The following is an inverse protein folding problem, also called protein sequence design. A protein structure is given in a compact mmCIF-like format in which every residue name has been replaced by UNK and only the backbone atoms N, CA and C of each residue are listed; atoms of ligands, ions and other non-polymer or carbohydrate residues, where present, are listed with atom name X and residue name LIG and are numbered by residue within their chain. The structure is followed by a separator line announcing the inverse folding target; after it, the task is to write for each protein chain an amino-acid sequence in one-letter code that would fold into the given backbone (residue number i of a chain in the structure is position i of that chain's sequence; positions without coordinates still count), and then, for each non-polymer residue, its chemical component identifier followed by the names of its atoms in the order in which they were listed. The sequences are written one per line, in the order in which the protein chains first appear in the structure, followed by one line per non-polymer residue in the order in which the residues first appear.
data_IF_783563178662
#
_entry.id   IF_783563178662
#
_cell.length_a   1.000
_cell.length_b   1.000
_cell.length_c   1.000
_cell.angle_alpha   90.00
_cell.angle_beta   90.00
_cell.angle_gamma   90.00
#
_symmetry.space_group_name_H-M   'P 1'
#
loop_
_entity.id
_entity.type
_entity.pdbx_description
1 polymer ?
#
# COMPACT_ATOMS: atom_id res chain seq x y z
N UNK A 1 -15.13 47.91 24.06
CA UNK A 1 -15.65 47.27 22.72
C UNK A 1 -13.99 46.54 22.18
N UNK A 2 -14.41 45.50 22.25
CA UNK A 2 -13.15 44.56 21.37
C UNK A 2 -14.16 43.93 20.87
N UNK A 3 -14.00 44.09 19.43
CA UNK A 3 -15.16 43.52 18.33
C UNK A 3 -14.16 42.14 17.62
N UNK A 4 -14.77 40.95 18.53
CA UNK A 4 -14.05 40.08 18.09
C UNK A 4 -14.56 39.43 16.59
N UNK A 5 -13.04 39.73 15.84
CA UNK A 5 -12.84 39.29 14.48
C UNK A 5 -13.10 37.03 14.80
N UNK A 6 -14.21 37.38 15.01
CA UNK A 6 -15.07 36.02 15.11
C UNK A 6 -14.62 35.27 13.54
N UNK A 7 -13.88 35.10 12.76
CA UNK A 7 -13.75 34.28 11.47
C UNK A 7 -14.48 32.75 12.17
N UNK A 8 -15.50 32.80 11.67
CA UNK A 8 -16.33 31.82 11.54
C UNK A 8 -16.18 30.55 10.95
N UNK A 9 -15.42 29.98 11.79
CA UNK A 9 -15.16 28.12 11.53
C UNK A 9 -16.37 27.79 11.24
N UNK A 10 -16.61 27.15 9.53
CA UNK A 10 -17.18 26.24 9.37
C UNK A 10 -15.78 25.08 9.58
N UNK A 11 -16.49 24.15 10.25
CA UNK A 11 -16.30 23.30 10.94
C UNK A 11 -15.96 22.55 10.22
N UNK A 12 -14.52 22.16 9.30
CA UNK A 12 -14.35 21.40 7.51
C UNK A 12 -13.03 21.20 7.55
N UNK A 13 -13.25 19.62 7.73
CA UNK A 13 -11.62 19.00 7.65
C UNK A 13 -10.97 19.24 6.92
N UNK A 14 -9.67 19.90 6.93
CA UNK A 14 -8.27 20.05 6.20
C UNK A 14 -8.00 18.67 5.00
N UNK A 15 -8.74 17.31 5.50
CA UNK A 15 -8.61 16.75 4.85
C UNK A 15 -9.57 15.73 3.85
N UNK A 16 -9.65 15.40 2.74
CA UNK A 16 -10.35 14.96 2.12
C UNK A 16 -9.70 13.29 1.51
N UNK A 17 -10.34 12.33 1.48
CA UNK A 17 -10.07 11.20 1.01
C UNK A 17 -11.26 11.09 -0.37
N UNK A 18 -10.63 10.28 -1.45
CA UNK A 18 -11.11 10.00 -2.45
C UNK A 18 -9.93 8.97 -3.44
N UNK A 19 -11.09 8.20 -3.97
CA UNK A 19 -10.70 7.27 -5.04
C UNK A 19 -10.19 8.02 -6.36
N UNK A 20 -8.26 7.70 -6.54
CA UNK A 20 -8.05 8.42 -7.81
C UNK A 20 -9.16 8.27 -8.86
N UNK A 21 -9.78 9.44 -9.66
CA UNK A 21 -10.72 9.44 -10.83
C UNK A 21 -9.67 8.94 -12.00
N UNK A 22 -8.90 9.41 -12.00
CA UNK A 22 -7.66 9.21 -13.17
C UNK A 22 -6.25 9.33 -12.51
N UNK A 23 -5.02 8.67 -13.19
CA UNK A 23 -3.65 8.16 -12.77
C UNK A 23 -2.73 9.56 -12.82
N UNK A 24 -3.63 10.55 -13.21
CA UNK A 24 -2.76 12.26 -13.65
C UNK A 24 -2.16 12.79 -12.28
N UNK A 25 -2.51 12.01 -11.04
CA UNK A 25 -2.51 13.02 -9.50
C UNK A 25 -0.66 12.57 -9.51
N UNK A 26 -0.26 13.25 -8.78
CA UNK A 26 1.26 13.00 -8.26
C UNK A 26 1.56 13.09 -6.64
N UNK A 27 1.88 11.74 -5.93
CA UNK A 27 2.07 12.26 -4.82
C UNK A 27 2.66 13.18 -4.21
N UNK A 28 2.43 14.28 -3.34
CA UNK A 28 3.58 15.44 -2.79
C UNK A 28 4.43 15.64 -2.08
N UNK A 29 4.74 13.98 -1.23
CA UNK A 29 5.42 13.65 -0.30
C UNK A 29 7.11 13.53 -1.40
N UNK A 30 7.91 14.02 -0.66
CA UNK A 30 9.03 14.60 -1.52
C UNK A 30 9.72 13.11 -1.63
N UNK A 31 9.68 11.93 -0.81
CA UNK A 31 10.47 10.29 -0.89
C UNK A 31 10.12 9.94 -1.62
N UNK A 32 8.56 10.32 -1.91
CA UNK A 32 7.84 9.08 -3.19
C UNK A 32 7.74 9.62 -4.29
N UNK A 33 7.36 10.66 -4.55
CA UNK A 33 6.73 11.55 -5.75
C UNK A 33 6.69 10.71 -6.88
N UNK A 34 5.70 9.49 -6.56
CA UNK A 34 4.88 8.55 -7.47
C UNK A 34 3.77 8.60 -8.10
N UNK A 35 3.23 8.70 -8.78
CA UNK A 35 1.93 8.83 -9.69
C UNK A 35 1.19 8.05 -8.73
N UNK A 36 -0.05 8.39 -8.40
CA UNK A 36 -1.17 7.86 -7.47
C UNK A 36 -1.88 6.92 -8.64
N UNK A 37 -2.80 5.84 -9.04
CA UNK A 37 -2.91 5.29 -10.12
C UNK A 37 -4.65 5.31 -10.33
N UNK A 38 -5.02 4.89 -11.49
CA UNK A 38 -6.70 5.66 -10.98
C UNK A 38 -7.60 4.33 -10.19
N UNK A 39 -8.64 4.68 -9.49
CA UNK A 39 -8.63 3.42 -8.77
C UNK A 39 -8.10 3.38 -7.46
N UNK A 40 -7.23 4.25 -7.17
CA UNK A 40 -5.57 4.00 -5.97
C UNK A 40 -6.24 5.19 -4.81
N UNK A 41 -6.40 4.95 -3.58
CA UNK A 41 -6.76 5.90 -2.55
C UNK A 41 -5.89 6.74 -2.04
N UNK A 42 -6.19 8.17 -2.37
CA UNK A 42 -5.39 9.34 -2.17
C UNK A 42 -6.16 10.03 -0.90
N UNK A 43 -4.95 11.15 -0.71
CA UNK A 43 -6.01 11.97 0.78
C UNK A 43 -5.59 13.40 -0.07
N UNK A 44 -6.51 14.28 -0.14
CA UNK A 44 -6.21 15.89 -0.61
C UNK A 44 -6.02 16.60 1.09
N UNK A 45 -5.05 17.32 0.54
CA UNK A 45 -5.04 18.57 2.01
C UNK A 45 -5.58 19.54 0.71
N UNK A 46 -6.24 19.93 1.24
CA UNK A 46 -6.92 21.61 1.46
C UNK A 46 -6.56 22.68 1.96
N UNK A 47 -6.24 23.91 1.07
CA UNK A 47 -5.70 25.11 1.51
C UNK A 47 -6.75 26.03 1.83
N UNK A 48 -6.64 26.94 3.25
CA UNK A 48 -8.00 28.02 3.42
C UNK A 48 -7.56 29.08 2.36
N UNK A 49 -8.90 29.44 2.14
CA UNK A 49 -9.44 30.39 0.85
C UNK A 49 -8.91 31.76 0.79
N UNK A 50 -7.36 32.00 1.62
CA UNK A 50 -7.25 33.48 1.57
C UNK A 50 -6.57 33.68 0.66
N UNK A 51 -6.01 32.96 -0.42
CA UNK A 51 -5.32 32.89 -1.43
C UNK A 51 -6.54 32.31 -2.83
N UNK A 52 -6.89 33.41 -3.44
CA UNK A 52 -8.13 33.37 -4.32
C UNK A 52 -8.04 32.24 -5.41
N UNK A 53 -7.50 30.85 -5.17
CA UNK A 53 -7.05 29.72 -5.88
C UNK A 53 -6.89 28.73 -4.85
N UNK A 54 -9.00 29.02 -5.17
CA UNK A 54 -9.26 27.23 -4.72
C UNK A 54 -8.98 25.98 -5.05
N UNK A 55 -7.05 25.60 -4.88
CA UNK A 55 -6.76 24.54 -5.28
C UNK A 55 -6.21 23.95 -3.76
N UNK A 56 -6.92 22.39 -4.04
CA UNK A 56 -6.31 21.42 -3.15
C UNK A 56 -4.55 21.49 -3.45
N UNK A 57 -3.61 22.02 -2.01
CA UNK A 57 -2.18 21.78 -1.60
C UNK A 57 -1.57 20.66 -2.19
N UNK A 58 -2.62 19.69 -2.63
CA UNK A 58 -1.84 18.18 -3.44
C UNK A 58 -2.37 17.23 -2.83
N UNK A 59 -2.32 15.99 -3.69
CA UNK A 59 -2.73 14.53 -3.22
C UNK A 59 -1.83 13.50 -2.66
N UNK A 60 -1.72 13.08 -1.78
CA UNK A 60 -0.76 12.22 -1.08
C UNK A 60 -1.51 10.45 -1.08
N UNK A 61 -0.57 9.70 -1.08
CA UNK A 61 -1.16 8.52 -0.24
C UNK A 61 -1.14 8.21 1.31
N UNK A 62 -2.31 7.82 1.81
CA UNK A 62 -2.40 7.42 2.94
C UNK A 62 -1.12 7.78 3.99
N UNK A 63 -0.40 6.50 3.32
CA UNK A 63 0.82 6.44 3.98
C UNK A 63 1.71 7.30 4.29
N UNK A 64 2.24 7.83 2.84
CA UNK A 64 2.92 9.19 2.40
C UNK A 64 2.71 10.18 3.65
N UNK A 65 1.20 10.47 3.60
CA UNK A 65 0.71 11.56 4.49
C UNK A 65 0.81 11.48 5.82
N UNK A 66 0.87 10.72 6.63
CA UNK A 66 1.04 10.15 7.95
C UNK A 66 2.92 10.69 7.92
N UNK A 67 3.66 9.79 7.34
CA UNK A 67 5.17 10.37 7.32
C UNK A 67 5.36 12.26 7.68
N UNK A 68 4.26 13.10 6.37
CA UNK A 68 4.33 14.97 6.60
C UNK A 68 4.64 14.68 8.14
N UNK A 69 3.25 14.41 8.82
CA UNK A 69 3.43 14.35 10.30
C UNK A 69 4.56 14.64 11.15
N UNK A 70 5.31 13.64 10.98
CA UNK A 70 6.52 13.39 11.50
C UNK A 70 8.03 14.24 11.53
N UNK A 71 8.00 14.79 10.05
CA UNK A 71 8.65 15.58 9.65
C UNK A 71 8.98 16.90 9.09
N UNK A 72 7.71 17.14 9.13
CA UNK A 72 7.36 18.67 8.88
C UNK A 72 5.90 18.76 9.97
N UNK A 73 6.41 20.52 10.96
CA UNK A 73 5.62 21.31 11.66
C UNK A 73 4.62 22.17 10.36
N UNK A 74 4.16 21.06 9.39
CA UNK A 74 3.22 21.44 8.62
C UNK A 74 2.27 22.43 9.34
N UNK A 75 1.66 24.09 8.24
CA UNK A 75 0.74 24.70 8.92
C UNK A 75 -0.79 23.87 9.11
N UNK A 76 -1.36 22.73 8.53
CA UNK A 76 -2.15 21.95 8.94
C UNK A 76 -2.04 21.00 10.34
N UNK A 77 -3.06 21.44 11.30
CA UNK A 77 -2.75 20.32 12.36
C UNK A 77 -2.89 18.83 11.59
N UNK A 78 -2.73 18.08 12.54
CA UNK A 78 -1.88 16.49 12.35
C UNK A 78 -3.35 16.02 12.31
N UNK A 79 -3.96 14.59 11.75
CA UNK A 79 -5.26 14.15 11.66
C UNK A 79 -5.39 13.55 13.31
N UNK A 80 -6.56 13.65 13.70
CA UNK A 80 -6.34 13.10 14.90
C UNK A 80 -7.55 12.18 15.00
N UNK A 81 -8.69 12.46 14.47
CA UNK A 81 -9.81 12.03 14.23
C UNK A 81 -10.09 11.14 12.74
N UNK A 82 -10.91 10.53 13.10
CA UNK A 82 -11.34 9.90 11.58
C UNK A 82 -12.45 10.94 11.04
N UNK A 83 -12.98 11.50 11.72
CA UNK A 83 -14.15 12.74 11.21
C UNK A 83 -13.17 13.76 10.89
N UNK A 84 -11.77 13.65 11.02
CA UNK A 84 -11.35 15.25 10.61
C UNK A 84 -10.59 14.67 9.14
N UNK A 85 -11.72 13.94 8.80
CA UNK A 85 -11.31 13.30 7.17
C UNK A 85 -12.32 13.47 6.41
N UNK A 86 -12.72 13.98 5.37
CA UNK A 86 -14.08 14.06 4.83
C UNK A 86 -13.86 12.96 3.39
N UNK A 87 -14.95 12.23 3.29
CA UNK A 87 -15.02 11.39 2.23
C UNK A 87 -15.02 9.89 3.32
N UNK A 88 -14.64 9.66 4.51
CA UNK A 88 -13.96 8.39 4.88
C UNK A 88 -15.44 7.21 4.86
N UNK A 89 -16.32 7.76 5.73
CA UNK A 89 -17.90 7.15 5.17
C UNK A 89 -17.83 6.75 3.80
N UNK A 90 -17.40 7.07 2.85
CA UNK A 90 -17.70 6.31 1.38
C UNK A 90 -16.31 5.34 0.79
N UNK A 91 -15.84 4.94 1.84
CA UNK A 91 -14.56 4.64 1.25
C UNK A 91 -15.04 2.98 1.96
N UNK A 92 -14.41 1.56 0.97
CA UNK A 92 -14.48 0.46 1.62
C UNK A 92 -13.84 -0.03 2.77
N UNK A 93 -14.19 -0.92 3.22
CA UNK A 93 -14.72 -1.17 4.87
C UNK A 93 -12.72 -1.75 5.30
N UNK A 94 -12.04 -2.58 4.12
CA UNK A 94 -10.66 -2.55 4.20
C UNK A 94 -10.10 -1.44 3.74
N UNK A 95 -10.13 -0.31 3.54
CA UNK A 95 -9.68 1.02 3.12
C UNK A 95 -9.56 2.02 4.33
N UNK A 96 -10.92 1.97 5.35
CA UNK A 96 -11.76 2.71 6.33
C UNK A 96 -10.34 2.25 7.80
N UNK A 97 -10.20 0.48 7.49
CA UNK A 97 -9.26 0.24 8.79
C UNK A 97 -7.62 0.47 8.56
N UNK A 98 -7.48 0.06 7.34
CA UNK A 98 -6.29 1.08 6.61
C UNK A 98 -5.77 2.45 7.06
N UNK A 99 -6.44 3.53 7.19
CA UNK A 99 -6.77 4.60 7.86
C UNK A 99 -6.75 4.73 9.29
N UNK A 100 -7.39 4.29 10.14
CA UNK A 100 -7.97 3.78 11.42
C UNK A 100 -6.36 3.62 11.93
N UNK A 101 -6.25 2.01 11.44
CA UNK A 101 -4.34 1.46 11.66
C UNK A 101 -3.58 2.66 11.61
N UNK A 102 -3.25 3.62 10.53
CA UNK A 102 -2.58 4.69 10.11
C UNK A 102 -2.85 5.99 11.64
N UNK A 103 -3.70 5.90 12.16
CA UNK A 103 -3.93 6.85 13.27
C UNK A 103 -4.12 6.14 14.72
N UNK A 104 -4.13 4.81 14.78
CA UNK A 104 -3.44 4.64 15.89
C UNK A 104 -1.82 4.45 15.55
N UNK A 105 -1.37 4.76 15.30
CA UNK A 105 0.21 4.70 15.19
C UNK A 105 1.09 3.35 14.23
N UNK A 106 0.26 2.20 13.94
CA UNK A 106 0.65 1.15 13.11
C UNK A 106 1.42 1.79 12.31
N UNK A 107 2.71 1.62 11.86
CA UNK A 107 3.41 2.07 10.83
C UNK A 107 3.09 1.12 9.89
N UNK A 108 2.66 1.47 9.02
CA UNK A 108 2.57 0.97 7.37
C UNK A 108 3.70 1.38 6.58
N UNK A 109 5.22 1.05 6.71
CA UNK A 109 6.48 0.91 6.13
C UNK A 109 6.19 0.80 4.34
N UNK A 110 5.73 1.80 3.87
CA UNK A 110 5.31 1.29 2.09
C UNK A 110 4.68 1.98 1.78
N UNK A 111 4.32 2.97 0.37
CA UNK A 111 3.09 2.75 -0.54
C UNK A 111 1.96 2.64 -0.19
N UNK A 112 0.45 2.54 0.03
CA UNK A 112 -0.55 1.53 0.42
C UNK A 112 -0.36 0.74 -1.32
N UNK A 113 -0.59 -0.25 -0.91
CA UNK A 113 -0.80 -1.51 -2.09
C UNK A 113 -1.67 -1.32 -2.83
N UNK A 114 -2.13 -0.82 -3.90
CA UNK A 114 -3.36 -0.40 -4.26
C UNK A 114 -4.54 -1.61 -3.95
N UNK A 115 -5.17 -1.59 -2.61
CA UNK A 115 -6.14 -2.29 -2.18
C UNK A 115 -7.28 -1.85 -3.03
N UNK A 116 -7.84 -3.26 -4.17
CA UNK A 116 -8.46 -3.65 -5.24
C UNK A 116 -8.37 -3.86 -6.97
N UNK A 117 -6.78 -4.31 -6.81
CA UNK A 117 -6.13 -5.10 -7.92
C UNK A 117 -5.45 -5.69 -7.57
N UNK A 118 -5.14 -6.88 -7.49
CA UNK A 118 -4.18 -8.23 -7.79
C UNK A 118 -3.22 -8.29 -8.57
N UNK A 119 -3.59 -7.07 -9.56
CA UNK A 119 -3.19 -7.46 -10.91
C UNK A 119 -1.48 -6.78 -11.01
N UNK A 120 -1.66 -5.87 -10.77
CA UNK A 120 0.53 -5.40 -10.98
C UNK A 120 1.23 -6.03 -10.38
N UNK A 121 0.97 -6.59 -8.85
CA UNK A 121 1.58 -7.59 -8.46
C UNK A 121 2.01 -8.94 -9.48
N UNK A 122 1.14 -9.40 -10.01
CA UNK A 122 1.46 -10.59 -11.32
C UNK A 122 1.60 -10.65 -11.75
N UNK A 123 1.51 -9.23 -12.70
CA UNK A 123 2.24 -8.84 -14.10
C UNK A 123 3.35 -8.94 -13.91
N UNK A 124 3.86 -8.10 -12.38
CA UNK A 124 5.48 -7.90 -12.19
C UNK A 124 6.09 -9.65 -11.80
N UNK A 125 5.49 -10.01 -11.02
CA UNK A 125 5.63 -11.30 -10.40
C UNK A 125 6.31 -12.04 -11.97
N UNK A 126 5.54 -12.49 -12.93
CA UNK A 126 5.73 -12.74 -14.32
C UNK A 126 7.07 -12.30 -14.82
N UNK A 127 7.62 -11.08 -14.83
CA UNK A 127 8.20 -10.41 -15.34
C UNK A 127 9.77 -10.66 -14.53
N UNK A 128 9.61 -11.31 -13.31
CA UNK A 128 11.27 -12.06 -12.69
C UNK A 128 11.61 -13.19 -13.21
N UNK A 129 12.77 -12.96 -13.77
CA UNK A 129 14.23 -13.61 -14.73
C UNK A 129 14.16 -14.94 -13.52
N UNK A 130 14.25 -16.16 -13.66
CA UNK A 130 14.64 -17.30 -13.21
C UNK A 130 15.77 -17.92 -13.35
N UNK A 131 16.75 -17.96 -12.48
CA UNK A 131 17.84 -19.32 -13.30
C UNK A 131 18.25 -19.93 -11.98
N UNK A 132 18.07 -21.68 -12.33
CA UNK A 132 18.05 -22.46 -11.44
C UNK A 132 19.58 -22.98 -12.16
N UNK A 133 20.71 -22.80 -10.80
CA UNK A 133 22.27 -23.80 -11.37
C UNK A 133 22.04 -24.34 -10.25
N UNK A 134 21.91 -25.79 -10.09
CA UNK A 134 21.41 -27.03 -9.20
C UNK A 134 20.24 -26.90 -8.15
N UNK A 135 21.02 -26.73 -7.06
CA UNK A 135 20.06 -26.46 -5.83
C UNK A 135 20.37 -24.56 -5.04
N UNK A 136 20.65 -24.14 -6.02
CA UNK A 136 20.70 -22.73 -6.07
C UNK A 136 19.78 -22.10 -7.15
N UNK A 137 18.28 -21.58 -6.74
CA UNK A 137 17.63 -20.50 -7.74
C UNK A 137 18.34 -19.25 -7.49
N UNK A 138 18.53 -18.69 -8.12
CA UNK A 138 18.85 -16.45 -8.57
C UNK A 138 17.38 -16.21 -8.91
N UNK A 139 16.65 -14.98 -8.52
CA UNK A 139 15.51 -14.29 -8.80
C UNK A 139 16.33 -12.81 -9.16
N UNK A 140 15.84 -12.48 -10.86
CA UNK A 140 16.38 -11.15 -10.91
C UNK A 140 15.19 -10.33 -11.52
N UNK A 141 15.17 -8.91 -11.60
CA UNK A 141 14.06 -8.05 -12.40
C UNK A 141 13.56 -7.34 -10.96
N UNK A 142 12.07 -7.09 -11.26
CA UNK A 142 11.13 -6.47 -10.48
C UNK A 142 10.85 -6.46 -9.31
N UNK A 143 11.78 -7.18 -7.92
CA UNK A 143 11.55 -7.76 -7.38
C UNK A 143 11.44 -7.01 -6.36
N UNK A 144 11.39 -5.70 -5.85
CA UNK A 144 11.36 -4.64 -5.52
C UNK A 144 9.76 -5.05 -4.26
N UNK A 145 8.88 -5.37 -4.98
CA UNK A 145 7.38 -5.57 -4.49
C UNK A 145 7.13 -7.02 -4.13
N UNK A 146 7.96 -8.30 -4.11
CA UNK A 146 8.15 -8.98 -3.78
C UNK A 146 8.96 -9.97 -2.76
N UNK A 147 9.82 -8.23 -2.20
CA UNK A 147 10.70 -8.67 -1.21
C UNK A 147 10.77 -9.18 0.18
N UNK A 148 9.54 -9.38 0.66
CA UNK A 148 8.83 -10.12 1.97
C UNK A 148 8.50 -11.28 1.53
N UNK A 149 7.89 -11.50 0.63
CA UNK A 149 7.29 -12.96 -0.11
C UNK A 149 9.00 -14.07 -0.21
N UNK A 150 9.86 -13.10 -0.86
CA UNK A 150 11.13 -13.81 -1.38
C UNK A 150 11.86 -14.30 -0.03
N UNK A 151 11.61 -13.30 1.26
CA UNK A 151 12.43 -13.76 2.13
C UNK A 151 11.76 -14.67 2.52
N UNK A 152 10.18 -14.79 2.80
CA UNK A 152 9.48 -16.01 3.61
C UNK A 152 10.53 -17.29 2.75
N UNK A 153 10.61 -17.68 1.40
CA UNK A 153 10.71 -18.50 0.88
C UNK A 153 12.42 -18.74 1.19
N UNK A 154 12.84 -18.15 2.20
CA UNK A 154 14.26 -18.15 2.57
C UNK A 154 15.59 -17.62 1.33
N UNK A 155 14.63 -16.76 1.01
CA UNK A 155 16.03 -15.76 -0.44
C UNK A 155 16.63 -15.02 -0.03
N UNK A 156 17.93 -14.81 -0.09
CA UNK A 156 19.07 -14.36 0.54
C UNK A 156 19.25 -12.96 -0.58
N UNK A 157 19.47 -11.59 -0.38
CA UNK A 157 19.42 -10.54 -1.11
C UNK A 157 20.92 -10.10 -1.04
N UNK A 158 22.07 -10.87 -2.42
CA UNK A 158 23.06 -10.42 -3.02
C UNK A 158 23.33 -9.27 -3.56
N UNK A 159 23.70 -8.23 -3.17
CA UNK A 159 24.28 -6.42 -3.47
C UNK A 159 25.41 -6.91 -4.16
N UNK A 160 25.88 -7.70 -4.63
CA UNK A 160 27.03 -7.58 -5.66
C UNK A 160 26.20 -8.02 -6.99
N UNK A 161 25.28 -9.24 -7.12
CA UNK A 161 24.80 -9.47 -8.30
C UNK A 161 23.66 -8.56 -8.34
N UNK A 162 23.21 -8.52 -7.05
CA UNK A 162 21.97 -7.30 -7.49
C UNK A 162 20.78 -8.20 -7.45
N UNK A 163 20.85 -10.22 -6.84
CA UNK A 163 19.88 -10.93 -7.10
C UNK A 163 19.41 -11.27 -5.81
N UNK A 164 17.96 -12.20 -5.78
CA UNK A 164 17.98 -12.82 -4.52
C UNK A 164 18.37 -14.34 -5.47
N UNK A 165 18.86 -15.04 -4.09
CA UNK A 165 19.45 -16.43 -4.42
C UNK A 165 18.76 -17.26 -2.85
N UNK A 166 18.53 -18.22 -3.40
CA UNK A 166 17.89 -19.18 -2.34
C UNK A 166 18.43 -20.15 -2.99
N UNK A 167 19.05 -21.29 -1.75
CA UNK A 167 19.56 -22.26 -1.89
C UNK A 167 18.99 -23.27 -1.28
N UNK A 168 18.35 -24.35 -1.85
CA UNK A 168 17.08 -25.56 -1.24
C UNK A 168 18.71 -26.78 -0.49
N UNK A 169 17.86 -27.49 0.23
CA UNK A 169 18.67 -29.22 0.40
C UNK A 169 18.43 -30.00 -0.37
N UNK A 170 19.31 -30.79 -1.03
CA UNK A 170 19.06 -32.03 -2.34
C UNK A 170 17.75 -32.54 -2.23
N UNK A 171 16.63 -32.12 -1.99
CA UNK A 171 15.24 -32.75 -1.89
C UNK A 171 14.07 -31.78 -1.84
N UNK A 172 14.47 -30.71 -1.96
CA UNK A 172 13.29 -29.34 -1.82
C UNK A 172 13.03 -28.80 -3.27
N UNK A 173 12.32 -28.97 -4.22
CA UNK A 173 11.50 -28.09 -5.18
C UNK A 173 11.20 -27.12 -5.36
N UNK A 174 11.79 -26.16 -6.27
CA UNK A 174 11.58 -24.79 -6.65
C UNK A 174 10.11 -24.67 -6.80
N UNK A 175 9.28 -25.39 -6.90
CA UNK A 175 8.07 -25.46 -8.05
C UNK A 175 7.08 -24.35 -6.56
N UNK A 176 7.42 -24.18 -5.69
CA UNK A 176 6.03 -23.74 -4.89
C UNK A 176 6.34 -21.62 -5.46
N UNK A 177 8.10 -21.41 -5.73
CA UNK A 177 8.18 -20.28 -6.07
C UNK A 177 8.12 -19.96 -7.33
N UNK A 178 8.07 -20.70 -8.18
CA UNK A 178 7.51 -20.79 -9.65
C UNK A 178 6.07 -20.23 -9.95
N UNK A 179 5.17 -21.39 -8.82
CA UNK A 179 3.98 -21.42 -9.19
C UNK A 179 3.16 -19.76 -8.35
N UNK A 180 4.25 -19.22 -7.22
CA UNK A 180 4.36 -18.23 -6.85
C UNK A 180 4.43 -16.52 -7.66
N UNK A 181 5.65 -17.20 -8.49
CA UNK A 181 6.05 -15.83 -9.26
C UNK A 181 4.95 -16.00 -10.62
N UNK A 182 4.53 -17.05 -11.45
CA UNK A 182 3.56 -17.60 -12.47
C UNK A 182 2.26 -17.02 -11.75
N UNK A 183 1.54 -16.56 -10.40
CA UNK A 183 0.65 -15.93 -10.39
C UNK A 183 -0.82 -16.43 -10.38
N UNK A 184 -0.46 -18.19 -9.68
CA UNK A 184 -1.28 -19.24 -9.09
C UNK A 184 -1.76 -18.34 -7.81
N UNK A 185 -2.53 -17.79 -7.25
CA UNK A 185 -3.44 -17.75 -6.10
C UNK A 185 -4.11 -19.40 -6.38
N UNK A 186 -3.40 -20.43 -5.61
CA UNK A 186 -4.08 -21.71 -5.08
C UNK A 186 -4.58 -20.76 -3.55
N UNK A 187 -6.05 -20.58 -3.87
CA UNK A 187 -6.61 -21.28 -2.71
C UNK A 187 -7.04 -22.74 -2.35
N UNK A 188 -6.07 -22.92 -1.67
CA UNK A 188 -6.65 -24.25 -1.31
C UNK A 188 -7.98 -24.23 -0.31
N UNK A 189 -8.57 -25.06 -1.33
CA UNK A 189 -10.06 -25.25 -0.78
C UNK A 189 -10.13 -26.55 0.14
N UNK A 190 -9.74 -26.30 0.88
CA UNK A 190 -9.23 -27.41 2.28
C UNK A 190 -10.56 -28.28 2.15
N UNK A 191 -9.99 -29.52 1.95
CA UNK A 191 -10.71 -30.59 2.28
C UNK A 191 -11.18 -30.75 3.71
N UNK A 192 -12.29 -31.03 3.81
CA UNK A 192 -12.80 -31.44 5.54
C UNK A 192 -13.25 -32.70 5.26
N UNK A 193 -12.00 -33.40 5.49
CA UNK A 193 -12.18 -34.70 5.68
C UNK A 193 -12.45 -34.82 7.27
N UNK A 194 -13.41 -34.73 7.46
CA UNK A 194 -14.41 -35.64 8.87
C UNK A 194 -15.85 -36.44 8.55
N UNK A 195 -15.78 -37.23 7.77
CA UNK A 195 -16.43 -38.67 8.57
C UNK A 195 -17.84 -38.35 9.12
N UNK A 196 -19.22 -39.33 8.69
CA UNK A 196 -19.69 -39.91 9.35
C UNK A 196 -20.61 -41.02 8.35
N UNK A 197 -20.13 -42.01 8.05
CA UNK A 197 -20.76 -43.50 8.91
C UNK A 197 -21.78 -43.99 7.43
N UNK A 198 -21.17 -45.23 7.60
CA UNK A 198 -21.55 -46.60 6.98
C UNK A 198 -23.23 -46.52 7.44
N UNK A 199 -24.10 -47.48 7.02
CA UNK A 199 -25.03 -47.98 7.27
C UNK A 199 -25.63 -48.16 5.53
N UNK A 200 -25.61 -49.34 4.42
CA UNK A 200 -26.85 -50.23 4.37
C UNK A 200 -27.94 -49.46 4.01
#
# INVERSE_FOLDING_TARGET
MADKLSWAWSQGSWYVVDYAKSGRSSCKEFRCKQKIDAGELRIGIEAPEDDHRGTQLGWYHPACLWKTFTYKTNANKEIQSREDIQGFAKLKQDDQTLIENLLSGKQIDGPPAPVGTSAPSTALRRKVITKIEGNTMTLTGPTFHIKEDLKKFGAKFNGETKAWVITKKDNDTFDDIEKFLAGDSQEETSADSAAKRRRT
#
